data_IF_892341160052
#
_entry.id   IF_892341160052
#
_cell.length_a   1.000
_cell.length_b   1.000
_cell.length_c   1.000
_cell.angle_alpha   90.00
_cell.angle_beta   90.00
_cell.angle_gamma   90.00
#
_symmetry.space_group_name_H-M   'P 1'
#
loop_
_entity.id
_entity.type
_entity.pdbx_description
1 polymer ?
#
# COMPACT_ATOMS: atom_id res chain seq x y z
N UNK A 1 -11.71 23.04 21.33
CA UNK A 1 -10.43 21.66 21.89
C UNK A 1 -9.76 21.15 20.85
N UNK A 2 -8.24 21.80 20.78
CA UNK A 2 -7.87 21.56 19.33
C UNK A 2 -7.66 20.25 18.95
N UNK A 3 -7.67 19.89 18.44
CA UNK A 3 -6.95 18.84 17.40
C UNK A 3 -5.39 18.88 17.34
N UNK A 4 -4.52 18.24 17.56
CA UNK A 4 -3.07 18.81 17.86
C UNK A 4 -3.15 18.08 16.45
N UNK A 5 -2.69 18.84 15.56
CA UNK A 5 -2.10 18.24 14.50
C UNK A 5 -0.34 17.72 14.34
N UNK A 6 -0.49 16.22 14.76
CA UNK A 6 0.94 15.69 14.88
C UNK A 6 1.64 15.95 13.22
N UNK A 7 2.70 16.74 13.43
CA UNK A 7 3.37 16.60 12.33
C UNK A 7 3.97 15.20 12.62
N UNK A 8 3.68 14.85 10.87
CA UNK A 8 4.72 13.59 10.82
C UNK A 8 5.80 14.06 10.58
N UNK A 9 6.79 13.14 11.38
CA UNK A 9 7.55 13.06 11.81
C UNK A 9 8.36 12.55 9.48
N UNK A 10 10.09 13.12 9.19
CA UNK A 10 10.34 13.00 7.79
C UNK A 10 10.35 11.65 7.36
N UNK A 11 10.44 10.96 8.41
CA UNK A 11 10.77 9.15 8.18
C UNK A 11 9.48 8.57 7.80
N UNK A 12 9.56 7.30 6.63
CA UNK A 12 8.79 7.14 6.26
C UNK A 12 7.82 5.86 7.67
N UNK A 13 6.24 6.00 7.61
CA UNK A 13 5.25 5.58 8.40
C UNK A 13 5.55 4.47 9.64
N UNK A 14 5.04 4.42 10.28
CA UNK A 14 5.51 2.98 11.71
C UNK A 14 5.72 1.66 11.18
N UNK A 15 5.44 1.57 9.48
CA UNK A 15 5.32 0.17 8.92
C UNK A 15 6.91 0.01 8.33
N UNK A 16 7.13 1.31 7.49
CA UNK A 16 8.63 1.03 6.93
C UNK A 16 9.62 1.28 8.03
N UNK A 17 9.87 2.18 9.29
CA UNK A 17 10.49 1.68 10.50
C UNK A 17 10.76 0.32 10.80
N UNK A 18 9.25 -0.63 10.84
CA UNK A 18 9.32 -1.89 11.04
C UNK A 18 10.14 -2.47 10.47
N UNK A 19 10.03 -2.62 8.97
CA UNK A 19 10.70 -3.22 7.91
C UNK A 19 12.43 -2.59 8.03
N UNK A 20 12.81 -1.46 7.91
CA UNK A 20 14.06 -0.61 8.48
C UNK A 20 14.90 -1.31 8.96
N UNK A 21 14.30 -1.14 10.35
CA UNK A 21 14.53 -2.38 11.72
C UNK A 21 14.90 -3.96 11.83
N UNK A 22 13.91 -4.51 11.01
CA UNK A 22 13.46 -5.49 10.80
C UNK A 22 15.13 -5.82 9.89
N UNK A 23 15.01 -5.14 8.69
CA UNK A 23 16.45 -5.21 7.65
C UNK A 23 17.86 -5.01 8.65
N UNK A 24 17.51 -4.40 9.65
CA UNK A 24 18.81 -3.95 10.09
C UNK A 24 19.71 -5.17 11.44
N UNK A 25 18.30 -5.71 12.23
CA UNK A 25 18.29 -6.34 12.93
C UNK A 25 18.68 -8.08 11.93
N UNK A 26 18.37 -8.58 11.10
CA UNK A 26 18.70 -9.14 10.42
C UNK A 26 19.95 -9.33 9.91
N UNK A 27 20.38 -8.56 9.21
CA UNK A 27 21.86 -7.63 8.54
C UNK A 27 23.39 -8.52 9.52
N UNK A 28 22.38 -7.88 10.93
CA UNK A 28 23.31 -7.92 12.06
C UNK A 28 23.43 -9.09 12.83
N UNK A 29 22.65 -10.19 12.85
CA UNK A 29 22.60 -11.60 12.66
C UNK A 29 22.86 -12.40 11.98
N UNK A 30 22.85 -12.18 10.63
CA UNK A 30 23.79 -12.91 9.34
C UNK A 30 25.07 -12.45 9.36
N UNK A 31 25.64 -11.36 10.10
CA UNK A 31 26.91 -10.79 10.15
C UNK A 31 27.41 -11.97 11.07
N UNK A 32 26.94 -12.37 11.83
CA UNK A 32 27.65 -13.31 12.96
C UNK A 32 27.61 -14.49 13.00
N UNK A 33 26.43 -15.03 12.08
CA UNK A 33 26.47 -16.30 11.57
C UNK A 33 25.68 -16.89 12.23
N UNK A 34 24.38 -16.21 12.97
CA UNK A 34 23.46 -16.60 14.03
C UNK A 34 21.89 -17.16 13.61
N UNK A 35 21.79 -18.29 14.20
CA UNK A 35 20.60 -18.71 13.34
C UNK A 35 19.38 -18.10 13.85
N UNK A 36 18.20 -18.21 13.22
CA UNK A 36 16.63 -17.88 13.81
C UNK A 36 16.42 -18.10 15.21
N UNK A 37 16.85 -19.62 15.22
CA UNK A 37 16.15 -20.39 16.84
C UNK A 37 16.78 -19.94 17.52
N UNK A 38 18.56 -19.15 17.59
CA UNK A 38 19.32 -19.18 18.60
C UNK A 38 19.13 -18.04 19.24
N UNK A 39 18.80 -16.32 17.94
CA UNK A 39 18.10 -15.41 18.34
C UNK A 39 17.21 -15.37 18.69
N UNK A 40 16.33 -16.17 18.33
CA UNK A 40 14.78 -16.01 19.14
C UNK A 40 15.01 -16.70 20.92
N UNK A 41 15.92 -17.82 21.07
CA UNK A 41 16.07 -18.30 22.28
C UNK A 41 16.37 -17.31 23.26
N UNK A 42 17.62 -15.96 22.81
CA UNK A 42 18.02 -15.18 23.77
C UNK A 42 16.43 -14.03 24.07
N UNK A 43 15.70 -14.05 23.30
CA UNK A 43 14.35 -13.70 23.80
C UNK A 43 13.07 -14.06 24.31
N UNK A 44 13.86 -15.16 24.84
CA UNK A 44 12.71 -16.58 24.86
C UNK A 44 11.53 -16.25 24.06
N UNK A 45 11.01 -15.94 22.91
CA UNK A 45 10.50 -16.54 21.68
C UNK A 45 11.08 -17.97 20.45
N UNK A 46 10.09 -17.69 19.43
CA UNK A 46 10.59 -19.15 18.18
C UNK A 46 11.30 -18.08 17.40
N UNK A 47 12.12 -18.86 16.30
CA UNK A 47 12.95 -18.25 15.41
C UNK A 47 11.69 -18.31 14.00
N UNK A 48 10.18 -18.45 14.21
CA UNK A 48 9.39 -17.79 13.34
C UNK A 48 8.69 -16.51 14.00
N UNK A 49 8.68 -16.15 15.39
CA UNK A 49 8.82 -14.69 15.70
C UNK A 49 10.07 -13.55 14.97
N UNK A 50 10.97 -14.15 15.37
CA UNK A 50 12.78 -13.38 14.93
C UNK A 50 12.14 -13.37 12.95
N UNK A 51 11.67 -14.09 12.53
CA UNK A 51 11.03 -14.54 11.06
C UNK A 51 10.35 -13.35 10.79
N UNK A 52 9.54 -12.85 11.75
CA UNK A 52 7.97 -12.34 11.40
C UNK A 52 9.26 -10.62 12.17
N UNK A 53 9.63 -10.51 12.71
CA UNK A 53 10.16 -8.97 13.36
C UNK A 53 11.22 -8.97 12.33
N UNK A 54 11.95 -9.55 11.58
CA UNK A 54 13.27 -9.51 10.70
C UNK A 54 12.06 -8.82 9.21
N UNK A 55 11.15 -9.26 9.00
CA UNK A 55 10.35 -8.73 8.11
C UNK A 55 9.10 -7.85 8.08
N UNK A 56 9.45 -6.89 9.20
CA UNK A 56 8.47 -5.65 9.59
C UNK A 56 7.24 -6.21 10.22
N UNK A 57 6.93 -7.88 10.14
CA UNK A 57 5.37 -8.08 10.42
C UNK A 57 4.82 -7.64 11.71
N UNK A 58 5.61 -7.45 12.83
CA UNK A 58 5.40 -7.49 14.16
C UNK A 58 5.66 -6.59 14.77
N UNK A 59 5.43 -6.02 15.81
CA UNK A 59 6.20 -4.89 17.01
C UNK A 59 6.71 -5.20 17.38
N UNK A 60 8.05 -4.64 17.98
CA UNK A 60 9.20 -4.55 18.46
C UNK A 60 9.41 -4.57 19.80
N UNK A 61 9.51 -5.18 20.90
CA UNK A 61 9.61 -5.07 22.37
C UNK A 61 10.88 -3.93 22.50
N UNK A 62 11.34 -3.05 23.19
CA UNK A 62 12.44 -2.52 23.55
C UNK A 62 13.23 -3.48 24.04
N UNK A 63 12.74 -3.99 24.75
CA UNK A 63 13.93 -5.34 25.65
C UNK A 63 14.27 -6.02 24.26
N UNK A 64 13.16 -6.73 23.81
CA UNK A 64 13.64 -7.54 22.89
C UNK A 64 14.82 -7.46 21.44
N UNK A 65 14.88 -6.08 21.25
CA UNK A 65 15.97 -5.16 20.53
C UNK A 65 16.89 -5.13 21.28
N UNK A 66 17.27 -5.03 22.58
CA UNK A 66 17.81 -4.62 23.66
C UNK A 66 19.06 -5.75 23.83
N UNK A 67 18.29 -6.97 23.90
CA UNK A 67 18.23 -7.99 23.89
C UNK A 67 19.42 -9.20 22.72
N UNK A 68 18.42 -8.45 21.65
CA UNK A 68 19.30 -9.39 19.77
C UNK A 68 20.19 -8.24 19.79
N UNK A 69 20.49 -6.92 20.36
CA UNK A 69 21.34 -6.42 20.32
C UNK A 69 22.96 -6.57 20.83
N UNK A 70 22.51 -7.22 21.68
CA UNK A 70 24.09 -7.78 22.75
C UNK A 70 23.82 -9.27 22.41
N UNK A 71 23.40 -9.75 21.51
CA UNK A 71 23.61 -11.65 21.00
C UNK A 71 24.32 -11.17 19.99
N UNK A 72 24.08 -9.82 19.14
CA UNK A 72 24.42 -9.64 17.37
C UNK A 72 26.41 -8.86 17.84
N UNK A 73 26.51 -8.50 19.20
CA UNK A 73 27.72 -7.75 19.24
C UNK A 73 27.43 -6.32 19.34
N UNK A 74 26.58 -5.28 19.13
CA UNK A 74 26.35 -4.22 19.07
C UNK A 74 27.27 -3.59 20.27
N UNK A 75 27.92 -3.08 19.91
CA UNK A 75 28.18 -2.59 21.00
C UNK A 75 28.81 -0.75 21.47
N UNK A 76 28.47 -0.16 20.21
CA UNK A 76 28.31 0.96 20.40
C UNK A 76 26.92 1.59 21.47
N UNK A 77 27.16 3.15 21.83
CA UNK A 77 25.79 2.97 22.53
C UNK A 77 25.08 3.96 21.70
N UNK A 78 25.43 4.70 20.73
CA UNK A 78 24.73 5.50 20.02
C UNK A 78 24.13 4.79 19.01
N UNK A 79 24.56 3.91 17.98
CA UNK A 79 23.81 3.19 16.96
C UNK A 79 22.86 2.01 17.94
N UNK A 80 23.11 1.68 19.47
CA UNK A 80 21.99 0.81 19.78
C UNK A 80 21.47 1.72 20.24
N UNK A 81 21.03 2.86 20.89
CA UNK A 81 20.12 3.95 21.67
C UNK A 81 19.46 4.58 19.77
N UNK A 82 20.28 4.81 19.11
CA UNK A 82 19.25 4.50 17.59
C UNK A 82 17.93 3.50 17.15
N UNK A 83 18.69 2.23 17.53
CA UNK A 83 17.97 1.40 16.98
C UNK A 83 17.02 0.95 18.01
N UNK A 84 17.16 1.59 19.36
CA UNK A 84 15.83 1.00 20.75
C UNK A 84 15.38 2.46 19.88
N UNK A 85 15.43 3.67 19.93
CA UNK A 85 14.82 4.86 19.09
C UNK A 85 13.72 4.57 18.00
N UNK A 86 14.37 3.95 16.87
CA UNK A 86 13.63 3.49 15.84
C UNK A 86 13.13 2.06 16.29
N UNK A 87 12.81 1.26 17.45
CA UNK A 87 11.96 0.38 17.99
C UNK A 87 10.73 1.37 18.28
N UNK A 88 10.53 2.72 19.00
CA UNK A 88 10.13 2.90 20.02
C UNK A 88 9.46 3.73 18.45
N UNK A 89 9.30 4.86 17.64
CA UNK A 89 8.97 5.32 16.60
C UNK A 89 7.98 4.39 15.55
N UNK A 90 8.90 2.97 15.35
CA UNK A 90 8.16 2.00 14.73
C UNK A 90 6.73 1.42 15.51
N UNK A 91 6.82 1.33 16.28
CA UNK A 91 5.75 1.16 17.04
C UNK A 91 4.45 1.70 17.43
N UNK A 92 4.75 3.30 17.41
CA UNK A 92 3.96 4.49 17.42
C UNK A 92 2.84 3.83 15.93
N UNK A 93 1.43 4.33 17.01
CA UNK A 93 0.09 3.99 16.20
C UNK A 93 0.03 4.85 15.06
N UNK A 94 -0.53 4.07 14.04
CA UNK A 94 -1.03 5.30 12.14
C UNK A 94 -1.78 5.17 13.04
N UNK A 95 -2.59 6.78 11.92
CA UNK A 95 -3.80 6.75 12.45
C UNK A 95 -5.08 5.94 12.13
N UNK A 96 -4.82 5.20 11.23
CA UNK A 96 -5.77 3.67 11.08
C UNK A 96 -5.98 2.96 12.33
N UNK A 97 -5.23 3.09 13.09
CA UNK A 97 -5.01 1.76 14.56
C UNK A 97 -6.62 2.21 15.46
N UNK A 98 -7.43 3.54 15.22
CA UNK A 98 -8.47 3.39 15.89
C UNK A 98 -9.64 2.80 14.80
N UNK A 99 -9.11 2.44 14.16
CA UNK A 99 -9.94 1.51 12.77
C UNK A 99 -9.70 -0.11 12.83
N UNK A 100 -9.27 -0.59 13.79
CA UNK A 100 -8.82 -1.58 13.80
C UNK A 100 -9.87 -2.88 13.81
N UNK A 101 -11.00 -2.56 14.01
CA UNK A 101 -11.97 -3.28 14.11
C UNK A 101 -12.87 -4.02 12.83
N UNK A 102 -12.94 -2.43 12.05
CA UNK A 102 -13.60 -2.27 10.41
C UNK A 102 -12.57 -2.96 9.80
N UNK A 103 -11.32 -3.08 9.87
CA UNK A 103 -9.98 -3.44 8.71
C UNK A 103 -9.21 -4.56 9.09
N UNK A 104 -9.84 -5.68 7.75
CA UNK A 104 -8.81 -6.75 7.63
C UNK A 104 -7.11 -6.35 8.54
N UNK A 105 -6.89 -7.16 9.25
CA UNK A 105 -5.18 -6.95 9.64
C UNK A 105 -4.18 -6.97 9.00
N UNK A 106 -4.79 -7.72 7.28
CA UNK A 106 -3.76 -7.74 6.28
C UNK A 106 -3.88 -6.25 5.72
N UNK A 107 -4.98 -5.67 5.71
CA UNK A 107 -4.67 -4.62 5.40
C UNK A 107 -4.38 -3.79 5.68
N UNK A 108 -4.12 -3.50 7.02
CA UNK A 108 -3.40 -3.02 8.02
C UNK A 108 -1.87 -2.19 7.65
N UNK A 109 -1.12 -3.52 6.70
CA UNK A 109 0.71 -3.37 6.48
C UNK A 109 0.02 -2.35 5.51
N UNK A 110 -0.39 -2.82 4.46
CA UNK A 110 -0.77 -1.98 3.18
C UNK A 110 -0.60 -0.73 3.33
N UNK A 111 -1.71 -0.16 4.42
CA UNK A 111 -1.95 1.32 4.57
C UNK A 111 -0.50 2.08 5.01
N UNK A 112 0.45 1.58 5.63
CA UNK A 112 1.26 1.82 6.37
C UNK A 112 2.68 1.68 5.08
N UNK A 113 2.49 1.13 4.19
CA UNK A 113 3.33 0.75 3.29
C UNK A 113 2.87 2.22 2.28
N UNK A 114 1.70 2.39 1.92
CA UNK A 114 1.26 3.42 0.76
C UNK A 114 1.42 5.18 1.28
N UNK A 115 1.60 5.19 2.86
CA UNK A 115 1.76 6.07 3.29
C UNK A 115 3.31 6.27 3.48
N UNK A 116 4.08 5.49 3.42
CA UNK A 116 5.53 5.74 3.45
C UNK A 116 6.16 5.37 2.02
N UNK A 117 5.62 5.42 1.00
CA UNK A 117 5.93 4.79 -0.49
C UNK A 117 6.17 6.67 -1.10
N UNK A 118 7.11 6.39 -1.67
CA UNK A 118 7.39 8.25 -2.59
C UNK A 118 6.62 7.85 -4.03
N UNK A 119 6.81 5.96 -4.62
CA UNK A 119 6.29 6.01 -5.77
C UNK A 119 5.28 4.67 -5.42
N UNK A 120 4.06 4.61 -6.30
CA UNK A 120 2.85 3.61 -6.25
C UNK A 120 2.64 3.25 -7.22
N UNK A 121 3.08 1.99 -7.87
CA UNK A 121 2.39 1.72 -9.36
C UNK A 121 1.31 1.01 -9.07
N UNK A 122 -0.10 1.26 -9.99
CA UNK A 122 -1.04 0.07 -9.89
C UNK A 122 -1.43 -0.46 -10.76
N UNK A 123 -1.74 -1.55 -11.06
CA UNK A 123 -2.61 -2.28 -12.14
C UNK A 123 -4.10 -2.65 -11.83
N UNK A 124 -5.42 -2.17 -12.07
CA UNK A 124 -6.46 -2.21 -11.40
C UNK A 124 -7.46 -2.84 -13.07
N UNK A 125 -7.94 -4.00 -12.34
CA UNK A 125 -9.00 -5.16 -13.48
C UNK A 125 -10.07 -4.99 -12.87
N UNK A 126 -10.54 -4.64 -11.50
CA UNK A 126 -11.64 -5.15 -10.88
C UNK A 126 -12.54 -3.50 -10.91
N UNK A 127 -11.71 -2.75 -9.90
CA UNK A 127 -12.31 -1.69 -9.72
C UNK A 127 -11.25 -0.23 -9.60
N UNK A 128 -11.98 0.72 -9.39
CA UNK A 128 -11.25 1.76 -9.22
C UNK A 128 -9.74 1.93 -8.45
N UNK A 129 -8.93 2.55 -8.82
CA UNK A 129 -7.73 2.37 -7.21
C UNK A 129 -8.02 2.90 -6.42
N UNK A 130 -8.01 2.52 -5.09
CA UNK A 130 -8.94 2.90 -3.83
C UNK A 130 -8.07 4.53 -3.66
N UNK A 131 -7.26 5.00 -3.95
CA UNK A 131 -6.57 6.33 -4.43
C UNK A 131 -7.39 7.36 -4.94
N UNK A 132 -8.00 6.86 -5.92
CA UNK A 132 -8.79 7.76 -6.67
C UNK A 132 -10.54 7.46 -6.67
N UNK A 133 -10.36 6.59 -6.03
CA UNK A 133 -12.45 6.14 -5.77
C UNK A 133 -13.06 7.62 -5.19
N UNK A 134 -14.55 8.09 -5.89
CA UNK A 134 -14.87 8.91 -4.49
C UNK A 134 -15.36 8.33 -3.64
N UNK A 135 -16.35 9.05 -2.55
CA UNK A 135 -16.72 8.40 -1.63
C UNK A 135 -18.31 7.59 -2.03
N UNK A 136 -18.59 7.58 -2.77
CA UNK A 136 -20.38 7.19 -3.37
C UNK A 136 -19.99 5.46 -4.30
N UNK A 137 -18.57 5.92 -4.82
CA UNK A 137 -17.89 4.54 -5.63
C UNK A 137 -17.18 3.62 -4.57
N UNK A 138 -16.71 3.66 -3.24
CA UNK A 138 -16.12 3.39 -2.72
C UNK A 138 -16.96 2.84 -1.16
N UNK A 139 -18.33 3.43 -1.76
CA UNK A 139 -19.45 2.86 -0.69
C UNK A 139 -19.73 1.28 -1.16
N UNK A 140 -20.18 1.97 -2.51
CA UNK A 140 -20.98 0.59 -3.29
C UNK A 140 -19.83 -0.65 -3.72
N UNK A 141 -18.43 -0.39 -3.61
CA UNK A 141 -17.37 -1.30 -3.68
C UNK A 141 -17.29 -1.75 -1.97
N UNK A 142 -17.63 -1.60 -1.04
CA UNK A 142 -17.43 -2.16 0.71
C UNK A 142 -18.32 -2.84 0.63
N UNK A 143 -19.67 -2.46 0.17
CA UNK A 143 -20.92 -3.05 0.00
C UNK A 143 -21.40 -4.31 -0.29
N UNK A 144 -19.91 -4.76 -1.65
CA UNK A 144 -19.93 -6.21 -2.40
C UNK A 144 -19.74 -7.32 -1.57
N UNK A 145 -18.42 -6.79 -0.52
CA UNK A 145 -17.75 -7.46 0.15
C UNK A 145 -18.15 -7.74 1.26
N UNK A 146 -19.43 -6.91 2.14
CA UNK A 146 -19.66 -7.16 3.17
C UNK A 146 -21.46 -6.70 3.29
N UNK A 147 -22.07 -7.36 2.62
CA UNK A 147 -23.52 -8.43 2.56
C UNK A 147 -23.99 -7.44 4.24
N UNK A 148 -23.97 -8.37 5.03
CA UNK A 148 -24.35 -8.02 6.30
C UNK A 148 -23.11 -6.86 6.99
N UNK A 149 -22.92 -5.83 6.99
CA UNK A 149 -22.27 -5.11 7.50
C UNK A 149 -23.66 -3.29 7.82
N UNK A 150 -23.58 -2.97 9.15
CA UNK A 150 -24.20 -2.14 9.31
C UNK A 150 -23.87 -0.84 8.82
N UNK A 151 -24.62 0.49 8.31
CA UNK A 151 -24.45 1.32 7.90
C UNK A 151 -23.40 2.02 8.35
N UNK A 152 -23.06 2.29 9.80
CA UNK A 152 -22.17 2.87 10.63
C UNK A 152 -20.70 1.90 10.50
N UNK A 153 -20.52 1.01 10.25
CA UNK A 153 -19.63 -0.29 9.79
C UNK A 153 -18.78 0.43 8.53
N UNK A 154 -19.87 0.65 7.80
CA UNK A 154 -19.74 0.93 6.14
C UNK A 154 -19.10 2.57 5.82
N UNK A 155 -19.87 3.25 6.62
CA UNK A 155 -19.42 5.09 7.08
C UNK A 155 -18.16 5.14 7.38
N UNK A 156 -17.15 4.31 8.70
CA UNK A 156 -16.28 4.11 9.30
C UNK A 156 -15.07 3.70 7.99
N UNK A 157 -15.10 2.59 6.99
CA UNK A 157 -14.56 2.07 6.16
C UNK A 157 -14.40 3.06 4.91
N UNK A 158 -15.50 4.06 4.81
CA UNK A 158 -15.74 5.43 3.52
C UNK A 158 -14.51 6.39 4.16
N UNK A 159 -14.97 6.45 5.56
CA UNK A 159 -13.89 7.14 6.06
C UNK A 159 -12.24 7.47 5.95
N UNK A 160 -11.95 6.07 6.21
CA UNK A 160 -10.99 5.18 6.33
C UNK A 160 -10.26 5.33 4.73
N UNK A 161 -10.93 5.44 3.46
CA UNK A 161 -10.50 5.55 2.12
C UNK A 161 -10.56 7.34 2.38
N UNK A 162 -11.41 7.59 2.36
CA UNK A 162 -11.11 9.18 2.11
C UNK A 162 -9.93 9.91 2.87
N UNK A 163 -9.69 9.39 4.05
CA UNK A 163 -8.50 10.10 4.71
C UNK A 163 -7.37 9.36 4.07
N UNK A 164 -7.25 8.36 3.66
CA UNK A 164 -5.57 7.85 2.64
C UNK A 164 -5.43 8.51 1.54
N UNK A 165 -6.62 9.09 0.13
CA UNK A 165 -6.42 9.93 -0.43
C UNK A 165 -5.80 10.85 -0.30
N UNK A 166 -5.56 11.37 0.68
CA UNK A 166 -5.02 13.02 1.11
C UNK A 166 -3.37 12.74 0.85
N UNK A 167 -3.16 11.37 1.03
CA UNK A 167 -1.51 11.45 1.20
C UNK A 167 -1.17 11.35 -0.44
N UNK A 168 -1.85 11.80 -1.66
CA UNK A 168 -1.82 12.27 -2.78
C UNK A 168 -1.54 13.62 -3.08
N UNK A 169 -2.06 14.64 -1.88
CA UNK A 169 -1.88 16.11 -2.43
C UNK A 169 -1.14 16.59 -0.79
N UNK A 170 -0.77 16.07 0.02
CA UNK A 170 0.51 16.44 0.86
C UNK A 170 1.82 16.75 0.37
N UNK A 171 2.41 17.45 1.14
CA UNK A 171 3.99 17.82 0.90
C UNK A 171 4.32 16.50 0.83
N UNK A 172 5.32 15.86 -0.17
CA UNK A 172 6.17 14.75 -0.22
C UNK A 172 5.49 13.27 0.26
N UNK A 173 4.18 13.62 -0.55
CA UNK A 173 3.22 12.54 -0.89
C UNK A 173 3.66 11.16 -1.95
N UNK A 174 3.64 10.48 -2.08
CA UNK A 174 3.51 9.37 -3.26
C UNK A 174 3.36 10.08 -5.11
N UNK A 175 4.29 9.98 -5.99
CA UNK A 175 3.62 10.12 -7.11
C UNK A 175 2.71 8.38 -7.47
N UNK A 176 1.68 8.81 -7.82
CA UNK A 176 0.90 7.74 -8.19
C UNK A 176 1.03 7.36 -9.75
N UNK A 177 1.32 6.12 -10.10
CA UNK A 177 0.99 5.86 -11.61
C UNK A 177 0.06 4.60 -12.07
N UNK A 178 -1.09 4.73 -12.10
CA UNK A 178 -2.59 4.01 -12.43
C UNK A 178 -2.58 3.50 -13.78
N UNK A 179 -2.62 1.99 -14.12
CA UNK A 179 -3.25 2.00 -14.88
C UNK A 179 -4.77 0.88 -15.04
N UNK A 180 -5.80 1.07 -15.56
CA UNK A 180 -6.92 0.88 -15.19
C UNK A 180 -7.52 0.14 -16.71
N UNK A 181 -8.09 -0.96 -16.54
CA UNK A 181 -8.39 -1.88 -17.59
C UNK A 181 -10.05 -1.42 -17.55
N UNK A 182 -9.95 -0.63 -19.79
CA UNK A 182 -11.60 -0.65 -19.64
C UNK A 182 -12.71 -0.63 -19.06
N UNK A 183 -12.56 -2.14 -18.57
CA UNK A 183 -13.71 -2.84 -17.99
C UNK A 183 -14.16 -2.56 -16.68
N UNK A 184 -13.26 -1.56 -15.85
CA UNK A 184 -13.31 -0.95 -14.44
C UNK A 184 -14.54 -0.04 -15.10
N UNK A 185 -13.85 0.91 -15.88
CA UNK A 185 -14.71 2.06 -16.29
C UNK A 185 -15.98 1.73 -16.73
N UNK A 186 -16.83 0.67 -17.08
CA UNK A 186 -17.61 -0.12 -18.03
C UNK A 186 -18.45 -0.71 -17.05
N UNK A 187 -18.47 -1.28 -15.92
CA UNK A 187 -19.17 -1.97 -14.90
C UNK A 187 -19.91 -0.91 -13.92
N UNK A 188 -21.02 -1.02 -14.11
CA UNK A 188 -21.92 0.08 -13.48
C UNK A 188 -22.04 -0.28 -11.76
N UNK A 189 -21.02 -0.01 -11.27
CA UNK A 189 -20.78 -0.11 -9.61
C UNK A 189 -21.28 1.08 -9.25
N UNK A 190 -22.39 0.59 -8.07
CA UNK A 190 -22.77 1.76 -7.40
C UNK A 190 -24.08 2.38 -8.35
N UNK A 191 -24.50 2.25 -9.72
CA UNK A 191 -25.05 2.21 -10.77
C UNK A 191 -24.45 3.43 -11.70
N UNK A 192 -25.67 4.42 -12.74
CA UNK A 192 -25.15 4.78 -13.71
C UNK A 192 -24.34 6.29 -13.09
N UNK A 193 -25.13 6.77 -12.33
CA UNK A 193 -24.59 8.89 -11.63
C UNK A 193 -23.31 8.06 -10.71
N UNK A 194 -23.48 7.13 -10.04
CA UNK A 194 -22.30 6.93 -9.20
C UNK A 194 -20.96 6.78 -10.55
N UNK A 195 -21.00 5.66 -11.18
CA UNK A 195 -20.13 5.94 -12.23
C UNK A 195 -19.69 7.09 -13.24
N UNK A 196 -20.48 8.13 -13.23
CA UNK A 196 -20.43 9.10 -14.11
C UNK A 196 -19.74 9.85 -13.40
N UNK A 197 -20.19 10.49 -11.61
CA UNK A 197 -19.24 11.19 -11.05
C UNK A 197 -18.11 10.12 -10.89
N UNK A 198 -17.76 9.36 -10.15
CA UNK A 198 -16.23 8.90 -10.66
C UNK A 198 -15.63 8.72 -11.63
N UNK A 199 -16.07 8.77 -13.00
CA UNK A 199 -15.34 9.12 -14.07
C UNK A 199 -15.09 10.41 -14.47
N UNK A 200 -15.63 11.63 -13.90
CA UNK A 200 -15.73 12.83 -13.61
C UNK A 200 -14.24 13.10 -12.87
N UNK A 201 -14.41 12.21 -11.88
CA UNK A 201 -13.14 12.86 -10.34
C UNK A 201 -11.84 12.14 -10.92
N UNK A 202 -11.90 11.19 -11.76
CA UNK A 202 -10.70 10.51 -12.77
C UNK A 202 -10.24 11.38 -13.90
N UNK A 203 -11.18 12.09 -14.38
CA UNK A 203 -10.96 13.51 -15.64
C UNK A 203 -10.29 14.49 -14.16
N UNK A 204 -10.67 14.56 -13.19
CA UNK A 204 -10.04 15.92 -12.46
C UNK A 204 -8.76 15.42 -11.71
N UNK A 205 -8.42 14.04 -11.37
CA UNK A 205 -7.42 13.41 -10.81
C UNK A 205 -6.09 13.21 -11.72
N UNK A 206 -6.67 13.54 -13.25
CA UNK A 206 -5.60 13.20 -14.03
C UNK A 206 -4.53 14.37 -14.01
N UNK A 207 -5.16 15.50 -13.88
CA UNK A 207 -4.65 17.18 -13.68
C UNK A 207 -3.60 17.09 -12.70
N UNK A 208 -3.22 16.32 -11.95
CA UNK A 208 -2.75 16.24 -10.49
C UNK A 208 -1.06 15.60 -11.01
N UNK A 209 -0.20 16.75 -10.53
CA UNK A 209 1.15 16.21 -11.00
C UNK A 209 1.89 15.10 -10.33
N UNK A 210 1.05 14.65 -8.90
CA UNK A 210 1.15 13.38 -8.47
C UNK A 210 0.93 12.40 -9.17
N UNK A 211 -0.15 12.40 -10.04
CA UNK A 211 -1.03 11.18 -10.91
C UNK A 211 -0.67 10.96 -12.12
N UNK A 212 -0.66 10.21 -12.74
CA UNK A 212 -0.31 9.64 -13.94
C UNK A 212 -1.17 8.24 -14.19
N UNK A 213 -2.40 8.77 -14.58
CA UNK A 213 -3.26 7.69 -15.12
C UNK A 213 -3.61 7.01 -16.69
N UNK A 214 -3.21 5.77 -16.60
CA UNK A 214 -3.73 5.25 -18.34
C UNK A 214 -4.85 4.57 -18.27
N UNK A 215 -5.33 4.49 -19.29
CA UNK A 215 -6.49 3.37 -19.47
C UNK A 215 -5.85 2.61 -20.57
N UNK A 216 -5.66 0.82 -19.86
CA UNK A 216 -5.50 -0.45 -21.48
C UNK A 216 -6.90 -0.42 -21.50
N UNK A 217 -7.45 0.19 -23.30
CA UNK A 217 -8.34 -0.30 -23.93
C UNK A 217 -8.61 -1.83 -24.39
N UNK A 218 -9.95 -2.23 -24.93
CA UNK A 218 -9.95 -3.60 -25.22
C UNK A 218 -9.58 -3.93 -26.36
N UNK A 219 -8.96 -2.56 -27.28
CA UNK A 219 -8.59 -3.19 -28.50
C UNK A 219 -6.95 -3.37 -28.58
N UNK A 220 -6.64 -3.53 -26.98
CA UNK A 220 -5.00 -4.08 -26.62
C UNK A 220 -5.18 -5.35 -26.97
N UNK A 221 -5.98 -6.11 -26.35
CA UNK A 221 -6.00 -7.40 -25.92
C UNK A 221 -5.49 -8.00 -24.85
N UNK A 222 -4.80 -9.50 -25.56
CA UNK A 222 -4.13 -9.76 -24.07
C UNK A 222 -2.84 -9.11 -23.73
N UNK A 223 -2.46 -8.83 -22.32
CA UNK A 223 -1.06 -8.14 -22.10
C UNK A 223 -0.93 -8.95 -21.03
N UNK A 224 0.65 -8.22 -20.45
CA UNK A 224 1.17 -9.16 -19.43
C UNK A 224 0.85 -9.01 -18.30
N UNK A 225 0.09 -8.30 -17.90
CA UNK A 225 -0.56 -8.58 -16.64
C UNK A 225 -1.55 -9.87 -16.50
N UNK A 226 -1.82 -10.44 -17.12
CA UNK A 226 -2.89 -11.49 -17.26
C UNK A 226 -3.46 -12.09 -15.40
N UNK A 227 -2.60 -12.04 -14.66
CA UNK A 227 -2.26 -12.77 -13.48
C UNK A 227 -3.05 -12.02 -12.31
N UNK A 228 -3.72 -10.61 -12.63
CA UNK A 228 -4.80 -10.00 -11.84
C UNK A 228 -3.86 -8.66 -11.62
N UNK A 229 -5.15 -7.94 -10.65
CA UNK A 229 -4.57 -6.68 -10.05
C UNK A 229 -3.07 -6.84 -9.12
N UNK A 230 -2.62 -5.51 -9.34
CA UNK A 230 -1.53 -5.56 -8.03
C UNK A 230 -0.82 -4.21 -7.52
N UNK A 231 -0.40 -3.58 -6.65
CA UNK A 231 0.76 -2.36 -6.73
C UNK A 231 2.08 -2.69 -6.60
N UNK A 232 3.18 -1.92 -7.06
CA UNK A 232 4.38 -1.86 -6.57
C UNK A 232 5.08 -0.75 -5.50
N UNK A 233 4.88 -0.31 -4.79
CA UNK A 233 5.35 0.14 -3.57
C UNK A 233 6.87 0.47 -3.50
N UNK A 234 7.45 1.60 -4.05
CA UNK A 234 8.75 1.99 -3.59
C UNK A 234 9.18 3.02 -2.64
N UNK A 235 9.55 3.05 -1.85
CA UNK A 235 10.04 3.53 -0.91
C UNK A 235 11.85 4.55 -0.97
N UNK A 236 11.73 6.13 -0.07
CA UNK A 236 12.99 7.13 -0.11
C UNK A 236 14.20 6.33 -0.05
N UNK A 237 13.89 5.19 1.09
CA UNK A 237 15.39 4.50 1.64
C UNK A 237 15.68 3.56 0.84
N UNK A 238 17.11 3.73 -0.32
CA UNK A 238 17.62 2.81 -0.95
C UNK A 238 18.06 1.49 -0.85
N UNK A 239 17.93 0.89 0.47
CA UNK A 239 18.15 -0.35 1.31
C UNK A 239 16.90 -1.17 1.48
N UNK A 240 15.58 -0.53 1.66
CA UNK A 240 14.58 -1.08 1.17
C UNK A 240 14.36 -1.68 -0.43
N UNK A 241 13.70 -2.67 -0.20
CA UNK A 241 13.27 -3.26 -1.50
C UNK A 241 11.98 -2.43 -1.68
N UNK A 242 11.71 -2.49 -2.85
CA UNK A 242 10.46 -2.22 -3.50
C UNK A 242 9.67 -3.47 -3.22
N UNK A 243 8.13 -3.22 -2.94
CA UNK A 243 7.69 -4.39 -2.32
C UNK A 243 5.56 -4.14 -3.34
N UNK A 244 5.52 -5.18 -3.42
CA UNK A 244 4.78 -5.92 -4.21
C UNK A 244 3.24 -6.34 -3.67
N UNK A 245 2.56 -5.68 -3.53
CA UNK A 245 1.36 -5.83 -2.93
C UNK A 245 0.06 -6.70 -4.07
N UNK A 246 -0.59 -8.18 -3.53
CA UNK A 246 -1.20 -8.71 -4.12
C UNK A 246 -2.39 -8.76 -3.23
N UNK A 247 -3.92 -8.11 -3.52
CA UNK A 247 -4.74 -8.26 -2.48
C UNK A 247 -5.62 -9.54 -3.31
N UNK A 248 -6.44 -10.14 -2.21
CA UNK A 248 -6.85 -11.67 -1.94
C UNK A 248 -8.11 -11.29 -1.63
N UNK A 249 -9.31 -12.58 -1.96
CA UNK A 249 -10.42 -12.54 -0.77
C UNK A 249 -10.73 -11.87 0.50
N UNK A 250 -9.60 -12.52 0.84
CA UNK A 250 -9.87 -13.07 2.42
C UNK A 250 -8.22 -12.35 2.95
N UNK A 251 -7.62 -12.20 1.80
CA UNK A 251 -5.93 -11.52 2.79
C UNK A 251 -4.92 -11.19 1.13
N UNK A 252 -3.62 -11.11 1.78
CA UNK A 252 -2.92 -10.43 0.50
C UNK A 252 -1.46 -10.88 0.88
N UNK A 253 -1.05 -10.65 -0.56
CA UNK A 253 0.44 -11.18 -0.54
C UNK A 253 1.37 -9.88 -0.28
N UNK A 254 2.62 -9.81 0.54
CA UNK A 254 3.97 -9.06 -0.19
C UNK A 254 5.27 -9.60 0.00
N UNK A 255 5.51 -9.43 -1.68
CA UNK A 255 6.39 -9.62 -2.19
C UNK A 255 7.39 -8.87 -2.07
N UNK A 256 8.73 -9.06 -1.54
CA UNK A 256 9.99 -8.49 -1.06
C UNK A 256 11.20 -8.76 -2.00
N UNK A 257 11.47 -9.90 -2.46
CA UNK A 257 12.16 -10.58 -3.09
C UNK A 257 12.62 -9.80 -4.69
N UNK A 258 13.57 -10.03 -4.51
CA UNK A 258 13.93 -9.23 -5.94
C UNK A 258 13.64 -10.10 -7.26
N UNK A 259 13.38 -11.15 -7.06
CA UNK A 259 13.42 -12.31 -8.54
C UNK A 259 11.71 -12.09 -8.68
N UNK A 260 11.26 -12.05 -7.33
CA UNK A 260 9.25 -11.34 -7.63
C UNK A 260 9.38 -10.62 -8.21
N UNK A 261 9.55 -9.17 -7.70
CA UNK A 261 9.40 -7.67 -7.94
C UNK A 261 10.01 -7.52 -9.18
N UNK A 262 10.50 -7.73 -9.78
CA UNK A 262 11.50 -7.86 -11.14
C UNK A 262 10.42 -8.43 -11.81
N UNK A 263 10.03 -9.36 -11.72
CA UNK A 263 8.62 -9.99 -12.52
C UNK A 263 7.50 -8.82 -12.73
N UNK A 264 7.01 -8.62 -11.74
CA UNK A 264 6.01 -7.43 -11.50
C UNK A 264 6.44 -6.43 -11.89
N UNK A 265 7.88 -6.19 -11.99
CA UNK A 265 8.23 -4.54 -12.48
C UNK A 265 8.01 -4.70 -14.17
N UNK A 266 8.79 -6.15 -14.77
CA UNK A 266 8.64 -5.72 -16.16
C UNK A 266 6.97 -6.09 -16.95
N UNK A 267 6.12 -6.64 -15.62
CA UNK A 267 4.92 -6.59 -16.09
C UNK A 267 4.13 -5.24 -16.41
N UNK A 268 4.36 -4.48 -14.86
CA UNK A 268 4.14 -2.98 -15.19
C UNK A 268 4.82 -2.32 -16.22
N UNK A 269 5.76 -2.75 -16.52
CA UNK A 269 6.35 -1.91 -17.43
C UNK A 269 5.53 -2.12 -19.25
N UNK A 270 4.94 -3.17 -19.18
CA UNK A 270 4.64 -4.42 -20.36
C UNK A 270 3.15 -3.54 -20.70
N UNK A 271 2.42 -3.45 -19.47
CA UNK A 271 1.19 -2.82 -19.09
C UNK A 271 0.75 -1.65 -19.27
N UNK A 272 1.96 -0.64 -18.88
CA UNK A 272 2.46 0.76 -19.51
C UNK A 272 2.65 1.09 -20.86
N UNK A 273 3.30 0.22 -21.51
CA UNK A 273 3.37 0.26 -22.84
C UNK A 273 2.19 0.17 -23.78
N UNK A 274 1.53 -1.14 -23.57
CA UNK A 274 0.40 -0.82 -24.01
C UNK A 274 -0.87 -0.46 -23.53
N UNK A 275 -0.59 0.76 -22.83
CA UNK A 275 -1.80 1.25 -22.40
C UNK A 275 -2.01 2.84 -23.20
N UNK A 276 -2.91 3.31 -23.55
CA UNK A 276 -2.90 4.33 -23.90
C UNK A 276 -1.73 5.84 -22.94
N UNK A 277 -1.53 6.53 -23.84
CA UNK A 277 -0.29 7.64 -22.88
C UNK A 277 -1.22 8.40 -22.13
N UNK A 278 -0.52 8.96 -20.86
CA UNK A 278 -1.66 9.61 -20.02
C UNK A 278 -2.21 10.81 -20.69
N UNK A 279 -1.76 11.82 -21.59
CA UNK A 279 -2.22 12.59 -22.13
C UNK A 279 -3.50 12.07 -23.15
N UNK A 280 -3.52 11.10 -23.49
CA UNK A 280 -5.14 10.64 -23.74
C UNK A 280 -6.14 9.80 -23.13
N UNK A 281 -6.07 10.38 -21.72
CA UNK A 281 -6.65 9.44 -20.35
C UNK A 281 -7.60 10.24 -20.63
N UNK A 282 -7.75 11.79 -20.45
CA UNK A 282 -9.24 12.70 -20.62
C UNK A 282 -9.80 12.15 -21.35
N UNK A 283 -9.41 12.51 -22.55
CA UNK A 283 -10.45 12.43 -24.27
C UNK A 283 -11.75 10.96 -23.91
N UNK A 284 -10.41 9.55 -23.18
CA UNK A 284 -11.07 8.02 -23.40
C UNK A 284 -12.09 8.35 -22.18
N UNK A 285 -11.80 8.97 -21.08
CA UNK A 285 -12.81 8.82 -20.09
C UNK A 285 -14.02 10.37 -20.62
N UNK A 286 -14.29 10.96 -21.21
CA UNK A 286 -14.98 11.64 -21.21
C UNK A 286 -15.60 11.28 -22.36
N UNK A 287 -15.43 10.39 -23.71
CA UNK A 287 -15.44 9.21 -24.41
C UNK A 287 -16.86 8.36 -23.80
N UNK A 288 -16.13 7.66 -22.79
CA UNK A 288 -16.83 6.85 -21.60
C UNK A 288 -18.21 7.48 -20.76
N UNK A 289 -17.70 8.43 -20.34
CA UNK A 289 -18.79 9.29 -19.75
C UNK A 289 -20.05 9.32 -20.55
N UNK A 290 -19.75 9.57 -21.92
CA UNK A 290 -21.15 10.06 -23.07
C UNK A 290 -21.61 8.55 -22.79
N UNK A 291 -20.90 7.67 -22.86
CA UNK A 291 -21.75 5.97 -23.12
C UNK A 291 -21.98 5.08 -21.67
N UNK A 292 -21.77 5.89 -20.44
CA UNK A 292 -22.10 5.27 -19.24
C UNK A 292 -23.86 5.16 -19.31
N UNK A 293 -24.19 4.17 -19.21
CA UNK A 293 -25.72 3.94 -19.04
C UNK A 293 -26.15 3.40 -19.98
N UNK A 294 -25.77 3.04 -21.24
CA UNK A 294 -25.61 2.74 -22.92
C UNK A 294 -26.20 1.02 -22.39
N UNK A 295 -26.36 0.49 -22.88
CA UNK A 295 -26.54 -1.33 -23.34
C UNK A 295 -24.89 -1.72 -23.61
N UNK A 296 -24.32 -2.51 -23.79
CA UNK A 296 -23.16 -2.75 -24.25
C UNK A 296 -23.92 -3.48 -25.40
#
# INVERSE_FOLDING_TARGET
MSAGSQEEAPGGGPTVLRILLGSQLRKLRESKAITRDAAGYEIRASGSKISRMELGRVSFKERDVADLLTLYGVVDKDEREALIGLARQANSPGWWQQLNDVLPSWFQAYLGLEAAATLIRTYEIQFVPGLLQTPEYARAVIMLGHAGATAEEINRRVEVRRQRQQILTRPGGPQLWAVIDEAVLRRPIGGVEVMRSQIEALIEASKLPSVRLQIIPFTAGGHAAAGGPFAILRFPEPELPDVVYVEQLTSAIYLDKREDVDQYAMAMERVCIDAEPPNHTPEILGKLLNEVGRPI
#
